data_IF_621450679575
#
_entry.id   IF_621450679575
#
_cell.length_a   1.000
_cell.length_b   1.000
_cell.length_c   1.000
_cell.angle_alpha   90.00
_cell.angle_beta   90.00
_cell.angle_gamma   90.00
#
_symmetry.space_group_name_H-M   'P 1'
#
loop_
_entity.id
_entity.type
_entity.pdbx_description
1 polymer ?
#
# COMPACT_ATOMS: atom_id res chain seq x y z
N UNK A 1 3.10 -14.98 13.66
CA UNK A 1 2.68 -14.13 12.65
C UNK A 1 3.50 -14.69 11.14
N UNK A 2 2.59 -15.04 10.33
CA UNK A 2 3.06 -15.12 8.84
C UNK A 2 3.75 -13.90 8.49
N UNK A 3 5.20 -14.15 7.59
CA UNK A 3 6.22 -13.56 7.93
C UNK A 3 6.15 -13.20 6.28
N UNK A 4 5.93 -11.70 5.80
CA UNK A 4 5.76 -11.61 4.75
C UNK A 4 7.05 -12.11 3.86
N UNK A 5 6.60 -12.62 2.83
CA UNK A 5 7.95 -12.43 1.71
C UNK A 5 8.45 -11.68 1.00
N UNK A 6 7.78 -10.47 0.70
CA UNK A 6 8.41 -9.11 0.38
C UNK A 6 7.79 -7.75 1.32
N UNK A 7 8.47 -6.60 0.77
CA UNK A 7 8.01 -5.51 1.68
C UNK A 7 7.62 -4.24 0.92
N UNK A 8 7.09 -3.32 0.33
CA UNK A 8 7.55 -2.09 -0.06
C UNK A 8 6.96 -0.90 0.50
N UNK A 9 7.97 -0.31 0.99
CA UNK A 9 7.57 0.66 2.05
C UNK A 9 8.23 2.26 1.30
N UNK A 10 7.06 2.97 1.33
CA UNK A 10 7.14 4.52 0.23
C UNK A 10 6.64 5.42 1.54
N UNK A 11 7.49 6.64 1.03
CA UNK A 11 7.15 7.64 2.06
C UNK A 11 7.70 8.99 1.47
N UNK A 12 6.93 10.06 1.12
CA UNK A 12 6.48 11.20 0.81
C UNK A 12 5.75 12.46 1.28
N UNK A 13 6.01 13.11 1.02
CA UNK A 13 5.34 14.26 1.34
C UNK A 13 4.47 14.94 0.03
N UNK A 14 4.53 14.75 -0.84
CA UNK A 14 3.64 14.64 -2.07
C UNK A 14 2.60 13.27 -2.33
N UNK A 15 1.87 14.33 -2.65
CA UNK A 15 0.02 13.05 -2.99
C UNK A 15 0.19 12.57 -4.44
N UNK A 16 0.83 13.31 -5.08
CA UNK A 16 1.15 12.98 -6.48
C UNK A 16 2.44 11.64 -6.84
N UNK A 17 3.44 12.14 -5.84
CA UNK A 17 4.00 10.47 -5.82
C UNK A 17 3.59 9.60 -5.43
N UNK A 18 2.30 9.65 -4.39
CA UNK A 18 1.62 8.29 -3.84
C UNK A 18 1.45 7.37 -4.88
N UNK A 19 0.57 8.40 -5.72
CA UNK A 19 -0.31 7.32 -6.78
C UNK A 19 0.74 6.90 -7.87
N UNK A 20 1.83 7.85 -8.30
CA UNK A 20 2.61 7.07 -9.19
C UNK A 20 3.77 5.67 -8.03
N UNK A 21 3.99 5.86 -7.27
CA UNK A 21 4.71 4.72 -6.47
C UNK A 21 3.96 3.58 -6.31
N UNK A 22 2.77 3.89 -6.20
CA UNK A 22 1.73 2.65 -5.95
C UNK A 22 1.63 1.98 -7.06
N UNK A 23 1.41 2.64 -8.02
CA UNK A 23 1.38 2.13 -9.95
C UNK A 23 2.78 1.47 -10.03
N UNK A 24 4.25 2.42 -9.68
CA UNK A 24 5.33 1.66 -9.76
C UNK A 24 5.20 -0.25 -8.87
N UNK A 25 5.16 -0.34 -7.24
CA UNK A 25 5.03 -0.86 -6.87
C UNK A 25 3.60 -1.82 -7.03
N UNK A 26 2.93 -1.52 -7.84
CA UNK A 26 1.93 -2.44 -8.72
C UNK A 26 2.69 -3.28 -9.83
N UNK A 27 3.28 -2.75 -10.77
CA UNK A 27 4.06 -2.86 -11.87
C UNK A 27 5.12 -4.18 -11.74
N UNK A 28 5.81 -3.96 -10.19
CA UNK A 28 7.02 -4.70 -10.14
C UNK A 28 6.82 -5.13 -9.06
N UNK A 29 5.47 -6.19 -8.60
CA UNK A 29 5.25 -7.21 -7.98
C UNK A 29 6.17 -8.03 -8.19
N UNK A 30 7.17 -8.67 -6.94
CA UNK A 30 8.55 -9.57 -7.26
C UNK A 30 7.98 -10.69 -7.65
N UNK A 31 8.73 -11.59 -8.88
CA UNK A 31 8.72 -13.13 -9.53
C UNK A 31 8.18 -14.20 -8.68
N UNK A 32 8.38 -13.95 -7.27
CA UNK A 32 8.28 -15.12 -5.72
C UNK A 32 6.84 -14.86 -5.46
N UNK A 33 6.43 -13.86 -5.38
CA UNK A 33 4.71 -13.57 -4.87
C UNK A 33 4.16 -13.75 -6.12
N UNK A 34 4.50 -13.69 -7.22
CA UNK A 34 3.35 -13.82 -8.41
C UNK A 34 3.13 -15.27 -8.82
N UNK A 35 4.59 -16.31 -8.52
CA UNK A 35 4.78 -17.82 -8.69
C UNK A 35 3.95 -18.27 -7.80
N UNK A 36 3.76 -17.57 -6.67
CA UNK A 36 3.10 -18.20 -5.79
C UNK A 36 1.47 -17.95 -4.74
N UNK A 37 1.35 -17.11 -6.03
CA UNK A 37 0.13 -16.63 -5.79
C UNK A 37 -0.96 -16.95 -7.10
N UNK A 38 -2.13 -16.83 -6.97
CA UNK A 38 -2.61 -17.34 -8.43
C UNK A 38 -3.36 -15.66 -9.03
N UNK A 39 -3.49 -15.89 -10.59
CA UNK A 39 -3.32 -14.51 -10.99
C UNK A 39 -4.57 -13.45 -10.61
N UNK A 40 -5.90 -14.41 -9.81
CA UNK A 40 -6.93 -13.72 -9.07
C UNK A 40 -6.34 -13.01 -8.08
N UNK A 41 -5.76 -13.82 -7.31
CA UNK A 41 -5.27 -12.77 -5.60
C UNK A 41 -4.17 -11.82 -6.23
N UNK A 42 -2.92 -11.84 -7.04
CA UNK A 42 -2.34 -11.09 -7.61
C UNK A 42 -3.43 -9.47 -8.21
N UNK A 43 -4.15 -9.87 -8.85
CA UNK A 43 -5.96 -8.97 -9.33
C UNK A 43 -5.87 -8.06 -8.68
N UNK A 44 -6.95 -9.23 -7.43
CA UNK A 44 -7.20 -8.46 -5.93
C UNK A 44 -6.30 -7.74 -4.84
N UNK A 45 -4.73 -7.75 -4.80
CA UNK A 45 -3.82 -7.16 -4.69
C UNK A 45 -4.17 -5.95 -5.48
N UNK A 46 -3.71 -5.84 -6.46
CA UNK A 46 -3.67 -4.61 -6.95
C UNK A 46 -4.91 -3.61 -7.26
N UNK A 47 -6.13 -4.31 -7.17
CA UNK A 47 -7.04 -3.66 -7.21
C UNK A 47 -7.40 -2.90 -5.48
N UNK A 48 -7.12 -3.34 -4.78
CA UNK A 48 -7.05 -3.27 -3.32
C UNK A 48 -5.89 -2.07 -2.85
N UNK A 49 -4.54 -2.27 -3.23
CA UNK A 49 -3.86 -1.26 -3.20
C UNK A 49 -4.51 0.03 -3.79
N UNK A 50 -5.02 0.05 -4.80
CA UNK A 50 -5.16 1.71 -5.61
C UNK A 50 -6.57 2.11 -4.61
N UNK A 51 -7.74 1.02 -4.60
CA UNK A 51 -8.76 1.56 -4.05
C UNK A 51 -8.93 1.90 -2.78
N UNK A 52 -7.30 1.32 -1.76
CA UNK A 52 -7.42 1.74 -0.23
C UNK A 52 -6.80 2.71 -0.28
N UNK A 53 -5.66 3.44 -0.74
CA UNK A 53 -4.84 4.32 -0.43
C UNK A 53 -5.61 5.38 -0.93
N UNK A 54 -6.66 5.19 -2.65
CA UNK A 54 -7.22 6.65 -3.19
C UNK A 54 -8.14 6.79 -1.99
N UNK A 55 -9.07 5.54 -1.60
CA UNK A 55 -10.20 5.97 -0.42
C UNK A 55 -9.70 6.48 0.76
N UNK A 56 -8.61 6.28 1.45
CA UNK A 56 -8.34 6.87 2.97
C UNK A 56 -7.76 8.37 2.64
N UNK A 57 -6.88 8.93 1.11
CA UNK A 57 -6.35 10.16 1.16
C UNK A 57 -7.44 11.37 2.11
N UNK A 58 -8.49 11.17 1.30
CA UNK A 58 -9.49 12.31 2.05
C UNK A 58 -9.05 11.94 3.57
N UNK A 59 -9.48 11.33 4.26
CA UNK A 59 -9.51 10.74 5.45
C UNK A 59 -8.15 10.82 6.23
N UNK A 60 -6.84 10.84 5.58
CA UNK A 60 -5.56 10.77 5.88
C UNK A 60 -5.37 12.55 6.07
N UNK A 61 -5.75 12.95 4.67
CA UNK A 61 -5.66 14.91 4.79
C UNK A 61 -6.48 15.40 5.94
N UNK A 62 -7.55 14.94 6.55
CA UNK A 62 -8.19 15.80 7.59
C UNK A 62 -7.42 15.13 8.82
N UNK A 63 -6.89 14.15 8.68
CA UNK A 63 -6.25 13.67 10.15
C UNK A 63 -4.81 14.71 10.08
N UNK A 64 -4.07 14.34 9.01
CA UNK A 64 -2.82 14.98 8.90
C UNK A 64 -2.83 16.97 9.30
N UNK A 65 -3.66 17.47 9.03
CA UNK A 65 -4.09 18.94 9.47
C UNK A 65 -3.02 19.24 10.09
N UNK A 66 -2.22 19.84 10.09
CA UNK A 66 -1.18 20.14 10.73
C UNK A 66 -1.22 21.51 11.13
N UNK A 67 -0.37 21.96 11.90
CA UNK A 67 0.01 23.18 11.82
C UNK A 67 0.44 23.70 10.64
N UNK A 68 0.38 24.94 10.07
CA UNK A 68 0.47 25.52 8.99
C UNK A 68 1.60 25.45 8.09
N UNK A 69 2.56 24.76 9.11
CA UNK A 69 4.40 24.72 8.43
C UNK A 69 4.90 22.98 8.54
N UNK A 70 3.95 22.14 8.58
CA UNK A 70 4.31 20.93 8.46
C UNK A 70 3.96 20.73 7.47
N UNK A 71 4.10 20.13 5.84
CA UNK A 71 3.75 18.99 4.49
C UNK A 71 3.16 17.62 5.41
N UNK A 72 1.78 17.22 4.97
CA UNK A 72 1.42 15.84 5.64
C UNK A 72 2.71 14.88 5.15
N UNK A 73 3.17 14.42 6.14
CA UNK A 73 3.90 13.02 5.47
C UNK A 73 3.30 11.95 4.93
N UNK A 74 3.37 11.26 4.21
CA UNK A 74 2.08 10.01 3.45
C UNK A 74 3.18 9.11 3.52
N UNK A 75 2.76 7.92 4.46
CA UNK A 75 3.53 6.53 4.65
C UNK A 75 2.89 5.25 4.17
N UNK A 76 3.59 4.71 3.06
CA UNK A 76 2.31 3.37 2.76
C UNK A 76 3.87 2.39 2.81
N UNK A 77 3.01 1.32 3.99
CA UNK A 77 3.81 -0.27 3.72
C UNK A 77 2.65 -1.41 3.22
N UNK A 78 3.46 -1.69 2.78
CA UNK A 78 2.97 -3.26 2.00
C UNK A 78 3.39 -4.38 1.94
N UNK A 79 2.63 -5.52 2.56
CA UNK A 79 3.54 -6.54 2.98
C UNK A 79 2.86 -7.94 1.82
N UNK A 80 3.32 -8.41 1.48
CA UNK A 80 2.93 -9.60 0.47
C UNK A 80 3.96 -10.96 1.24
N UNK A 81 2.61 -11.72 0.84
CA UNK A 81 3.13 -13.13 1.48
C UNK A 81 2.00 -14.25 0.43
N UNK A 82 2.53 -15.83 0.80
CA UNK A 82 1.81 -16.47 0.36
C UNK A 82 0.61 -16.53 0.74
N UNK A 83 -0.27 -15.89 0.08
CA UNK A 83 -2.16 -16.22 0.35
C UNK A 83 -2.14 -14.97 1.57
N UNK A 84 -1.45 -13.93 1.39
CA UNK A 84 -1.34 -13.00 2.27
C UNK A 84 -1.26 -11.52 1.81
N UNK A 85 -1.58 -11.04 2.06
CA UNK A 85 -1.52 -9.20 1.54
C UNK A 85 -1.69 -8.14 2.96
N UNK A 86 -0.90 -7.66 3.27
CA UNK A 86 -1.49 -6.12 4.13
C UNK A 86 -1.06 -4.85 3.56
N UNK A 87 -1.52 -3.89 3.49
CA UNK A 87 -1.48 -2.62 3.25
C UNK A 87 -2.17 -1.65 4.55
N UNK A 88 -0.94 -0.92 5.07
CA UNK A 88 -0.62 0.43 6.36
C UNK A 88 -0.57 1.66 5.23
N UNK A 89 -1.34 2.50 5.74
CA UNK A 89 -1.45 3.76 5.08
C UNK A 89 -1.68 4.56 6.42
N UNK A 90 -0.49 5.82 6.60
CA UNK A 90 -0.70 6.28 7.88
C UNK A 90 -1.20 5.80 8.58
N UNK A 91 -1.24 4.69 9.23
CA UNK A 91 -1.19 3.69 10.42
C UNK A 91 -2.39 3.37 10.33
N UNK A 92 -3.42 3.59 9.40
CA UNK A 92 -4.71 2.86 8.66
C UNK A 92 -3.86 1.58 8.13
N UNK A 93 -4.43 0.23 8.40
CA UNK A 93 -4.08 -0.91 8.14
C UNK A 93 -5.67 -2.44 7.52
N UNK A 94 -5.05 -2.52 7.05
CA UNK A 94 -5.65 -3.82 6.19
C UNK A 94 -5.12 -4.71 5.85
N UNK A 95 -5.31 -5.69 6.28
CA UNK A 95 -4.82 -7.44 6.08
C UNK A 95 -5.91 -7.97 5.44
N UNK A 96 -5.03 -9.07 4.53
CA UNK A 96 -5.78 -9.58 3.44
C UNK A 96 -5.54 -11.34 3.58
N UNK A 97 -5.91 -12.31 4.16
CA UNK A 97 -6.05 -13.35 4.21
C UNK A 97 -6.83 -14.46 3.01
N UNK A 98 -6.25 -15.15 2.40
CA UNK A 98 -6.68 -16.41 1.63
C UNK A 98 -6.51 -18.09 1.95
#
# INVERSE_FOLDING_TARGET
MRKPIHTIQVETDSELEIEKLLRDAYLNIPSEIEQQNTEEDLFAIRLYIMEYVVGLLPEVRSESAPPRWKSPRYEIKIELGIKYFSICFNGHRKIFNW
#
